data_IF_164149191119
#
_entry.id   IF_164149191119
#
_cell.length_a   1.000
_cell.length_b   1.000
_cell.length_c   1.000
_cell.angle_alpha   90.00
_cell.angle_beta   90.00
_cell.angle_gamma   90.00
#
_symmetry.space_group_name_H-M   'P 1'
#
loop_
_entity.id
_entity.type
_entity.pdbx_description
1 polymer ?
#
# COMPACT_ATOMS: atom_id res chain seq x y z
N UNK A 1 0.51 -5.70 -17.60
CA UNK A 1 0.25 -6.10 -16.19
C UNK A 1 -0.08 -4.49 -15.54
N UNK A 2 -0.59 -4.60 -14.82
CA UNK A 2 -0.68 -3.15 -13.78
C UNK A 2 0.49 -3.52 -12.87
N UNK A 3 0.81 -2.32 -12.50
CA UNK A 3 2.01 -2.37 -11.77
C UNK A 3 1.65 -2.23 -10.22
N UNK A 4 0.89 -2.20 -9.78
CA UNK A 4 0.11 -2.96 -8.80
C UNK A 4 -1.12 -3.22 -8.64
N UNK A 5 -1.66 -3.37 -7.10
CA UNK A 5 -2.76 -3.60 -6.41
C UNK A 5 -3.21 -2.74 -5.53
N UNK A 6 -4.45 -2.36 -4.99
CA UNK A 6 -4.63 -1.91 -3.54
C UNK A 6 -6.09 -2.75 -3.21
N UNK A 7 -5.62 -2.88 -1.98
CA UNK A 7 -6.95 -4.18 -1.19
C UNK A 7 -7.10 -3.29 0.09
N UNK A 8 -8.95 -2.53 0.60
CA UNK A 8 -8.85 -2.73 1.42
C UNK A 8 -9.11 -4.08 2.76
N UNK A 9 -8.00 -4.10 3.59
CA UNK A 9 -8.73 -5.14 4.90
C UNK A 9 -9.78 -4.87 5.95
N UNK A 10 -10.52 -5.58 6.41
CA UNK A 10 -11.46 -4.87 7.51
C UNK A 10 -11.06 -5.97 8.60
N UNK A 11 -10.08 -5.73 9.89
CA UNK A 11 -9.97 -6.33 10.69
C UNK A 11 -10.51 -6.13 11.91
N UNK A 12 -11.11 -7.08 12.84
CA UNK A 12 -11.40 -6.73 13.98
C UNK A 12 -11.13 -5.58 14.81
N UNK A 13 -9.79 -5.27 14.65
CA UNK A 13 -9.07 -4.36 15.59
C UNK A 13 -9.16 -2.81 15.08
N UNK A 14 -8.59 -3.48 13.50
CA UNK A 14 -8.38 -2.17 12.50
C UNK A 14 -8.47 -1.73 10.93
N UNK A 15 -9.02 -1.12 10.47
CA UNK A 15 -8.88 -1.22 8.96
C UNK A 15 -7.55 -0.94 8.47
N UNK A 16 -7.21 -1.62 7.36
CA UNK A 16 -5.95 -1.42 6.73
C UNK A 16 -5.96 -1.56 5.46
N UNK A 17 -5.45 -1.18 4.65
CA UNK A 17 -4.65 -0.98 2.81
C UNK A 17 -3.44 -1.46 2.48
N UNK A 18 -3.95 -3.00 1.97
CA UNK A 18 -2.85 -3.48 1.48
C UNK A 18 -2.37 -3.10 -0.26
N UNK A 19 -1.11 -2.98 -0.17
CA UNK A 19 -0.80 -2.68 -1.62
C UNK A 19 0.25 -3.83 -2.32
N UNK A 20 0.12 -4.66 -3.43
CA UNK A 20 0.68 -5.44 -3.89
C UNK A 20 1.34 -4.89 -5.33
N UNK A 21 2.79 -4.62 -5.06
CA UNK A 21 3.44 -4.44 -6.00
C UNK A 21 3.85 -5.82 -6.90
N UNK A 22 3.44 -5.20 -8.55
CA UNK A 22 4.07 -6.39 -9.35
C UNK A 22 5.84 -7.03 -9.51
N UNK A 23 6.83 -5.41 -8.68
CA UNK A 23 7.42 -5.85 -8.68
C UNK A 23 7.93 -5.36 -7.47
N UNK A 24 8.56 -6.85 -6.47
CA UNK A 24 8.38 -6.47 -5.11
C UNK A 24 10.18 -6.01 -4.64
N UNK A 25 10.75 -5.95 -5.75
CA UNK A 25 11.94 -5.29 -5.15
C UNK A 25 12.01 -3.56 -4.64
N UNK A 26 10.79 -3.29 -4.83
CA UNK A 26 10.33 -1.96 -4.54
C UNK A 26 9.27 -1.86 -3.54
N UNK A 27 9.24 -2.74 -2.90
CA UNK A 27 8.45 -2.71 -1.56
C UNK A 27 9.14 -1.67 -0.34
N UNK A 28 10.54 -1.98 -0.03
CA UNK A 28 10.74 -1.39 0.96
C UNK A 28 11.40 -0.12 0.22
N UNK A 29 11.12 0.36 -0.41
CA UNK A 29 11.66 2.13 -1.39
C UNK A 29 9.68 2.42 -1.15
N UNK A 30 9.08 1.38 -1.46
CA UNK A 30 7.45 2.11 -1.52
C UNK A 30 6.96 2.65 -0.15
N UNK A 31 7.57 1.71 1.13
CA UNK A 31 7.10 2.05 2.68
C UNK A 31 8.18 3.23 2.99
N UNK A 32 9.21 3.54 2.57
CA UNK A 32 9.40 5.23 3.10
C UNK A 32 8.70 6.28 2.18
N UNK A 33 8.39 5.80 1.30
CA UNK A 33 7.63 6.99 0.55
C UNK A 33 6.24 7.15 0.86
N UNK A 34 5.64 6.09 1.22
CA UNK A 34 4.31 5.89 1.93
C UNK A 34 4.05 6.93 3.28
N UNK A 35 5.01 6.10 4.21
CA UNK A 35 5.25 6.91 5.56
C UNK A 35 4.96 8.35 5.38
N UNK A 36 5.41 9.48 4.84
CA UNK A 36 5.55 10.50 4.59
C UNK A 36 4.02 10.98 3.97
N UNK A 37 2.78 9.98 4.09
CA UNK A 37 1.73 10.40 3.49
C UNK A 37 0.54 10.82 4.94
N UNK A 38 0.59 12.32 4.62
CA UNK A 38 -0.80 12.49 5.55
C UNK A 38 -2.04 12.14 6.16
N UNK A 39 -1.68 11.09 7.43
CA UNK A 39 -2.78 10.49 7.89
C UNK A 39 -2.72 8.87 7.86
N UNK A 40 -1.22 8.41 7.44
CA UNK A 40 -0.49 7.15 7.56
C UNK A 40 0.14 7.18 8.79
N UNK A 41 -0.32 6.25 9.71
CA UNK A 41 -0.03 6.06 11.36
C UNK A 41 1.63 5.49 11.08
N UNK A 42 1.09 4.16 10.34
CA UNK A 42 2.53 3.14 10.11
C UNK A 42 2.62 2.64 8.68
N UNK A 43 3.69 2.14 8.09
CA UNK A 43 3.92 1.51 6.84
C UNK A 43 4.18 0.02 7.47
N UNK A 44 3.94 -0.69 6.66
CA UNK A 44 4.51 -2.20 7.27
C UNK A 44 5.06 -3.23 5.79
N UNK A 45 5.83 -4.01 5.46
CA UNK A 45 6.52 -5.13 4.45
C UNK A 45 6.37 -6.65 5.49
N UNK A 46 4.83 -7.13 4.95
CA UNK A 46 4.80 -8.63 5.23
C UNK A 46 4.97 -9.22 4.76
N UNK A 47 5.64 -10.72 4.59
CA UNK A 47 5.59 -11.97 3.63
C UNK A 47 3.10 -12.18 3.88
N UNK A 48 3.24 -12.60 2.73
CA UNK A 48 1.53 -13.19 2.01
C UNK A 48 1.63 -14.35 2.30
N UNK A 49 1.07 -15.08 3.36
CA UNK A 49 0.90 -16.26 3.90
C UNK A 49 -0.02 -16.94 2.79
N UNK A 50 0.06 -16.93 1.55
CA UNK A 50 -1.23 -17.42 0.64
C UNK A 50 -0.56 -17.89 -0.70
N UNK A 51 -0.77 -19.29 -1.16
CA UNK A 51 -0.23 -20.06 -2.01
C UNK A 51 -0.32 -19.15 -3.63
N UNK A 52 -1.27 -18.54 -3.28
CA UNK A 52 -1.80 -17.75 -5.30
C UNK A 52 -1.37 -16.08 -4.75
N UNK A 53 -0.87 -15.81 -4.02
CA UNK A 53 -0.26 -14.31 -3.97
C UNK A 53 0.82 -14.06 -4.03
N UNK A 54 1.45 -12.74 -4.13
CA UNK A 54 2.88 -12.50 -4.28
C UNK A 54 3.81 -12.25 -3.16
N UNK A 55 4.49 -12.53 -2.89
CA UNK A 55 5.29 -13.44 -1.80
C UNK A 55 5.52 -12.24 -0.26
N UNK A 56 4.93 -10.87 -0.82
CA UNK A 56 4.83 -9.55 0.06
C UNK A 56 3.85 -8.81 -0.36
N UNK A 57 3.52 -7.64 0.71
CA UNK A 57 2.80 -6.77 0.36
C UNK A 57 3.13 -5.69 1.49
N UNK A 58 2.62 -4.46 1.06
CA UNK A 58 3.07 -3.49 1.70
C UNK A 58 1.97 -2.76 2.20
N UNK A 59 1.56 -3.04 3.37
CA UNK A 59 0.72 -2.41 4.56
C UNK A 59 0.31 -1.24 5.19
N UNK A 60 -0.48 -0.58 5.12
CA UNK A 60 -0.53 0.55 5.78
C UNK A 60 -1.60 0.92 6.71
N UNK A 61 -1.61 1.27 8.04
CA UNK A 61 -2.31 1.48 9.05
C UNK A 61 -2.22 3.10 9.10
N UNK A 62 -3.69 3.63 8.75
CA UNK A 62 -4.21 4.67 9.30
C UNK A 62 -4.01 4.94 10.75
N UNK A 63 -3.81 6.74 10.74
CA UNK A 63 -4.79 7.28 11.77
C UNK A 63 -5.98 6.96 12.32
N UNK A 64 -6.48 6.66 13.10
CA UNK A 64 -7.96 6.78 13.68
C UNK A 64 -9.07 7.96 12.89
N UNK A 65 -8.37 9.25 13.10
CA UNK A 65 -9.16 10.32 12.58
C UNK A 65 -9.04 10.65 11.16
N UNK A 66 -8.48 9.59 10.46
CA UNK A 66 -9.04 9.36 8.84
C UNK A 66 -9.38 8.43 8.47
N UNK A 67 -10.41 8.70 7.59
CA UNK A 67 -11.13 7.39 7.27
C UNK A 67 -10.10 6.72 5.93
N UNK A 68 -10.21 5.02 5.83
CA UNK A 68 -9.37 4.47 5.27
C UNK A 68 -9.45 4.24 3.28
N UNK A 69 -11.15 4.74 2.97
CA UNK A 69 -11.17 5.43 1.78
C UNK A 69 -10.29 6.83 1.52
N UNK A 70 -10.08 7.54 2.58
CA UNK A 70 -9.80 8.61 2.06
C UNK A 70 -7.72 8.64 2.22
N UNK A 71 -7.77 7.59 2.86
CA UNK A 71 -6.23 7.47 2.52
C UNK A 71 -5.67 6.23 1.18
N UNK A 72 -6.77 5.12 1.05
CA UNK A 72 -6.88 4.26 -0.53
C UNK A 72 -7.24 5.74 -1.99
N UNK A 73 -7.64 6.83 -1.97
CA UNK A 73 -7.83 7.29 -2.65
C UNK A 73 -6.25 8.56 -2.42
N UNK A 74 -5.78 9.03 -1.90
CA UNK A 74 -4.31 9.51 -1.87
C UNK A 74 -3.47 8.13 -2.58
N UNK A 75 -3.07 7.38 -1.96
CA UNK A 75 -2.04 6.22 -2.20
C UNK A 75 -2.43 6.01 -3.73
N UNK A 76 -3.71 5.75 -3.90
CA UNK A 76 -4.11 5.54 -5.38
C UNK A 76 -3.41 6.17 -6.69
N UNK A 77 -3.59 7.85 -5.83
CA UNK A 77 -3.13 8.67 -6.88
C UNK A 77 -1.94 8.94 -6.40
N UNK A 78 -0.82 8.74 -5.65
CA UNK A 78 0.05 8.30 -5.55
C UNK A 78 1.27 7.56 -6.04
N UNK A 79 0.76 6.13 -6.29
CA UNK A 79 0.95 5.19 -7.01
C UNK A 79 0.91 5.35 -8.17
N UNK A 80 -0.16 5.82 -8.74
CA UNK A 80 -0.62 5.68 -10.30
C UNK A 80 0.68 7.02 -11.04
N UNK A 81 1.07 8.28 -10.15
CA UNK A 81 1.58 8.83 -10.41
C UNK A 81 3.01 8.25 -10.56
N UNK A 82 3.84 7.56 -9.17
CA UNK A 82 4.91 6.98 -9.27
C UNK A 82 5.35 6.32 -10.34
N UNK A 83 4.17 5.09 -10.58
CA UNK A 83 4.50 3.98 -11.96
C UNK A 83 4.41 4.69 -13.06
N UNK A 84 3.79 5.80 -13.89
CA UNK A 84 3.52 6.53 -14.69
C UNK A 84 4.83 7.28 -15.22
N UNK A 85 5.52 7.91 -13.72
CA UNK A 85 6.76 8.57 -13.90
C UNK A 85 7.76 7.51 -14.49
N UNK A 86 7.75 6.78 -13.57
CA UNK A 86 8.91 5.32 -14.14
C UNK A 86 8.47 4.58 -15.45
N UNK A 87 7.52 4.81 -16.16
CA UNK A 87 7.24 3.85 -17.46
C UNK A 87 7.87 5.21 -18.76
N UNK A 88 8.62 6.03 -18.38
CA UNK A 88 9.16 6.66 -19.65
C UNK A 88 10.56 6.94 -19.22
#
# INVERSE_FOLDING_TARGET
MLAFRTEIRNSPREQTLKIYLSDISLDHELKMLLENIKGVRIVEVQESISRNRVEENVTIFRDLKHSINSIKDKVDAFLTLYFEKSAI
#
